data_IF_128856138630
#
_entry.id   IF_128856138630
#
_cell.length_a   1.000
_cell.length_b   1.000
_cell.length_c   1.000
_cell.angle_alpha   90.00
_cell.angle_beta   90.00
_cell.angle_gamma   90.00
#
_symmetry.space_group_name_H-M   'P 1'
#
loop_
_entity.id
_entity.type
_entity.pdbx_description
1 polymer ?
#
# COMPACT_ATOMS: atom_id res chain seq x y z
N UNK A 1 6.03 7.12 11.96
CA UNK A 1 5.99 5.99 10.49
C UNK A 1 4.93 5.26 10.35
N UNK A 2 4.86 4.42 11.86
CA UNK A 2 3.62 3.44 11.60
C UNK A 2 2.27 3.92 11.49
N UNK A 3 1.83 4.62 12.33
CA UNK A 3 1.23 5.85 12.65
C UNK A 3 0.51 6.72 11.70
N UNK A 4 1.74 7.47 10.51
CA UNK A 4 1.61 7.78 9.40
C UNK A 4 1.18 7.25 8.51
N UNK A 5 1.54 5.90 7.96
CA UNK A 5 1.52 4.98 6.93
C UNK A 5 -0.06 4.32 7.40
N UNK A 6 -0.14 4.12 8.71
CA UNK A 6 -1.80 4.49 8.96
C UNK A 6 -2.79 5.17 8.24
N UNK A 7 -2.39 6.65 9.09
CA UNK A 7 -3.26 7.74 8.78
C UNK A 7 -3.13 7.76 7.03
N UNK A 8 -2.47 7.51 5.94
CA UNK A 8 -2.09 7.58 4.89
C UNK A 8 -3.08 6.54 4.05
N UNK A 9 -3.06 5.48 4.60
CA UNK A 9 -3.73 3.85 4.29
C UNK A 9 -5.34 4.61 4.57
N UNK A 10 -5.90 5.00 5.60
CA UNK A 10 -6.96 5.35 6.19
C UNK A 10 -7.57 6.13 4.99
N UNK A 11 -7.05 6.47 4.32
CA UNK A 11 -7.61 7.73 3.16
C UNK A 11 -7.75 7.17 1.88
N UNK A 12 -7.35 5.92 1.86
CA UNK A 12 -7.58 5.29 1.00
C UNK A 12 -6.56 4.03 0.42
N UNK A 13 -6.09 3.02 -0.40
CA UNK A 13 -5.27 2.40 -1.02
C UNK A 13 -4.25 3.34 -1.77
N UNK A 14 -2.88 2.44 -1.58
CA UNK A 14 -1.74 3.37 -1.87
C UNK A 14 -1.09 2.44 -2.26
N UNK A 15 -0.41 2.73 -3.99
CA UNK A 15 0.60 1.53 -4.41
C UNK A 15 1.65 2.29 -3.93
N UNK A 16 3.37 1.71 -4.20
CA UNK A 16 4.98 2.07 -3.91
C UNK A 16 4.80 3.19 -4.46
N UNK A 17 4.42 3.84 -5.49
CA UNK A 17 5.19 5.72 -6.32
C UNK A 17 4.11 5.96 -5.19
N UNK A 18 3.07 5.96 -4.73
CA UNK A 18 2.48 7.20 -3.91
C UNK A 18 2.85 6.79 -2.53
N UNK A 19 3.29 5.73 -2.05
CA UNK A 19 4.07 6.18 -0.97
C UNK A 19 5.64 6.60 -0.82
N UNK A 20 6.40 5.86 -1.85
CA UNK A 20 7.36 7.14 -2.29
C UNK A 20 7.23 8.53 -2.42
N UNK A 21 5.96 8.65 -3.04
CA UNK A 21 5.99 10.21 -2.87
C UNK A 21 5.84 10.96 -2.01
N UNK A 22 5.11 10.39 -1.15
CA UNK A 22 4.78 10.83 0.48
C UNK A 22 6.07 10.75 1.81
N UNK A 23 6.64 9.50 1.44
CA UNK A 23 7.50 9.57 2.20
C UNK A 23 8.94 10.18 1.99
N UNK A 24 9.10 9.47 0.67
CA UNK A 24 10.49 10.14 -0.18
C UNK A 24 11.32 8.36 -0.27
N UNK A 25 12.03 8.75 -1.22
CA UNK A 25 12.31 7.18 -1.65
C UNK A 25 13.12 6.76 -1.01
N UNK A 26 13.92 7.27 -0.40
CA UNK A 26 15.60 7.16 0.49
C UNK A 26 14.57 6.35 2.14
N UNK A 27 13.64 6.79 1.95
CA UNK A 27 12.74 5.75 3.15
C UNK A 27 12.28 4.83 2.68
N UNK A 28 11.63 4.30 1.76
CA UNK A 28 10.78 3.24 1.19
C UNK A 28 11.40 2.14 1.86
N UNK A 29 12.86 1.56 1.97
CA UNK A 29 12.77 0.14 2.43
C UNK A 29 12.49 0.18 3.94
N UNK A 30 12.46 1.30 4.90
CA UNK A 30 12.11 1.29 6.32
C UNK A 30 10.31 1.37 6.00
N UNK A 31 9.79 1.79 5.08
CA UNK A 31 8.35 1.85 5.05
C UNK A 31 7.68 0.60 5.00
N UNK A 32 8.47 -0.30 3.69
CA UNK A 32 8.33 -1.90 3.16
C UNK A 32 8.32 -2.23 4.42
N UNK A 33 9.24 -2.11 5.17
CA UNK A 33 9.64 -3.23 6.09
C UNK A 33 8.19 -2.92 7.57
N UNK A 34 7.99 -1.83 7.34
CA UNK A 34 6.81 -1.37 8.52
C UNK A 34 5.15 -1.87 7.99
N UNK A 35 5.18 -1.78 6.34
CA UNK A 35 4.23 -2.63 5.84
C UNK A 35 3.99 -3.63 6.42
N UNK A 36 4.92 -4.68 6.02
CA UNK A 36 5.28 -5.88 6.13
C UNK A 36 4.67 -6.52 7.56
N UNK A 37 5.46 -5.64 8.73
CA UNK A 37 4.86 -6.14 10.31
C UNK A 37 3.37 -5.76 10.46
N UNK A 38 2.97 -4.74 9.45
CA UNK A 38 1.31 -4.50 10.00
C UNK A 38 0.49 -5.36 9.46
N UNK A 39 0.85 -6.15 8.16
CA UNK A 39 0.27 -7.09 7.51
C UNK A 39 0.25 -8.34 8.40
N UNK A 40 1.60 -8.45 8.72
CA UNK A 40 1.33 -9.51 9.83
C UNK A 40 0.47 -9.62 11.02
N UNK A 41 0.62 -8.18 11.40
CA UNK A 41 -0.59 -8.15 12.79
C UNK A 41 -1.59 -8.09 12.38
N UNK A 42 -1.97 -8.30 10.91
CA UNK A 42 -3.23 -8.20 10.09
C UNK A 42 -4.13 -7.03 10.50
N UNK A 43 -2.81 -6.05 10.82
CA UNK A 43 -3.78 -4.63 10.03
C UNK A 43 -3.47 -3.74 8.39
N UNK A 44 -2.73 -4.33 7.96
CA UNK A 44 -2.43 -4.08 6.40
C UNK A 44 -2.73 -5.49 5.82
N UNK A 45 -3.45 -4.93 4.63
CA UNK A 45 -3.33 -5.79 3.10
C UNK A 45 -3.08 -5.52 2.30
N UNK A 46 -2.46 -6.22 1.61
CA UNK A 46 -2.00 -5.88 0.05
C UNK A 46 -2.73 -6.80 -0.83
N UNK A 47 -3.62 -6.18 -2.33
CA UNK A 47 -4.01 -6.87 -3.36
C UNK A 47 -3.52 -6.37 -4.67
N UNK A 48 -3.25 -6.73 -5.69
CA UNK A 48 -3.07 -6.50 -6.97
C UNK A 48 -4.46 -5.39 -7.72
N UNK A 49 -3.64 -4.43 -8.24
CA UNK A 49 -4.91 -3.79 -9.21
C UNK A 49 -3.98 -4.22 -10.42
N UNK A 50 -5.50 -4.52 -11.54
CA UNK A 50 -5.12 -4.14 -12.93
C UNK A 50 -5.48 -3.30 -13.44
N UNK A 51 -4.26 -2.18 -13.97
CA UNK A 51 -4.28 -1.12 -14.79
C UNK A 51 -3.79 -1.28 -16.23
N UNK A 52 -4.98 -0.49 -17.03
CA UNK A 52 -5.26 -0.31 -18.64
C UNK A 52 -4.37 0.53 -19.15
N UNK A 53 -2.81 0.35 -19.48
CA UNK A 53 -2.17 1.48 -20.06
C UNK A 53 -2.66 2.18 -21.80
N UNK A 54 -4.31 1.21 -22.22
CA UNK A 54 -4.37 1.52 -23.98
C UNK A 54 -3.71 0.45 -24.10
N UNK A 55 -3.96 -0.13 -25.89
CA UNK A 55 -3.79 -0.74 -26.62
C UNK A 55 -3.53 -2.21 -26.44
N UNK A 56 -4.49 -2.38 -25.35
CA UNK A 56 -4.37 -3.94 -24.44
C UNK A 56 -3.56 -4.02 -23.57
N UNK A 57 -2.63 -3.44 -23.71
CA UNK A 57 -1.59 -3.32 -22.27
C UNK A 57 -2.35 -3.33 -20.86
N UNK A 58 -1.27 -4.41 -20.41
CA UNK A 58 -1.97 -4.20 -18.77
C UNK A 58 -1.02 -4.45 -18.03
N UNK A 59 -0.90 -3.82 -16.88
CA UNK A 59 0.44 -4.18 -15.65
C UNK A 59 -0.68 -4.32 -14.27
N UNK A 60 -0.03 -5.12 -13.54
CA UNK A 60 -0.09 -4.98 -12.28
C UNK A 60 0.61 -4.24 -11.08
N UNK A 61 -0.32 -3.62 -10.29
CA UNK A 61 0.16 -3.13 -9.43
C UNK A 61 -0.49 -3.45 -8.06
N UNK A 62 0.73 -3.38 -7.17
CA UNK A 62 0.24 -3.82 -5.82
C UNK A 62 -0.14 -2.52 -4.81
N UNK A 63 -1.25 -2.51 -4.13
CA UNK A 63 -2.17 -1.80 -3.02
C UNK A 63 -1.94 -1.89 -1.92
N UNK A 64 -1.44 -1.39 -1.24
CA UNK A 64 -2.22 -1.47 0.55
C UNK A 64 -3.09 -0.65 1.22
N UNK A 65 -3.92 -1.02 1.41
CA UNK A 65 -4.93 -0.87 2.32
C UNK A 65 -4.93 -1.23 3.82
N UNK A 66 -5.70 -0.22 4.59
CA UNK A 66 -6.03 -1.03 5.71
C UNK A 66 -7.07 -2.58 6.02
N UNK A 67 -7.37 -2.84 6.29
CA UNK A 67 -7.62 -4.07 6.43
C UNK A 67 -9.20 -3.79 7.07
N UNK A 68 -10.55 -3.68 6.55
CA UNK A 68 -11.48 -3.55 7.03
C UNK A 68 -12.13 -4.51 8.24
N UNK A 69 -11.88 -4.03 9.74
CA UNK A 69 -12.49 -5.10 9.97
C UNK A 69 -14.00 -6.11 9.95
N UNK A 70 -14.68 -5.76 8.78
CA UNK A 70 -15.87 -6.60 8.14
C UNK A 70 -15.98 -7.58 7.91
N UNK A 71 -14.65 -8.22 7.56
CA UNK A 71 -14.59 -9.51 6.80
C UNK A 71 -13.91 -10.89 8.19
N UNK A 72 -15.36 -10.84 9.16
CA UNK A 72 -14.73 -12.16 10.29
C UNK A 72 -15.84 -13.33 10.19
#
# INVERSE_FOLDING_TARGET
MKSEILELLARGAKNEIELAAFFGSETMPLVMHSIEEMMDWGLVSSHGRQIHEGNNVFHWEREYCLRSAAAA
#
